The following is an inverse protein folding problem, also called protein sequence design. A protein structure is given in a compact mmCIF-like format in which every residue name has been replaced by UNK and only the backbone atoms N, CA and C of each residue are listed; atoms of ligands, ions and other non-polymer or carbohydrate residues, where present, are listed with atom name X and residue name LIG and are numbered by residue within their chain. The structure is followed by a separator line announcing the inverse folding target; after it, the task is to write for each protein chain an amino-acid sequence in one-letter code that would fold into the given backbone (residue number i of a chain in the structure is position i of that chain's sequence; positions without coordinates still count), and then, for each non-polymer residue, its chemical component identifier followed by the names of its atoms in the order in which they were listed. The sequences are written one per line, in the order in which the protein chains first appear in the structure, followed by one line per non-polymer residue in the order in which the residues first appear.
data_IF_793272130888
#
_entry.id   IF_793272130888
#
_cell.length_a   1.000
_cell.length_b   1.000
_cell.length_c   1.000
_cell.angle_alpha   90.00
_cell.angle_beta   90.00
_cell.angle_gamma   90.00
#
_symmetry.space_group_name_H-M   'P 1'
#
loop_
_entity.id
_entity.type
_entity.pdbx_description
1 polymer ?
#
# COMPACT_ATOMS: atom_id res chain seq x y z
N UNK A 1 45.31 46.53 4.47
CA UNK A 1 43.99 46.07 4.68
C UNK A 1 43.82 45.69 3.91
N UNK A 2 42.83 44.40 3.91
CA UNK A 2 41.77 43.49 3.61
C UNK A 2 42.03 42.31 3.83
N UNK A 3 40.99 41.47 4.97
CA UNK A 3 40.79 40.25 5.16
C UNK A 3 40.35 39.69 4.34
N UNK A 4 40.36 38.30 3.70
CA UNK A 4 39.57 37.88 2.60
C UNK A 4 38.91 37.03 3.00
N UNK A 5 37.56 37.26 3.28
CA UNK A 5 36.29 35.85 4.00
C UNK A 5 36.31 34.92 3.01
N UNK A 6 36.93 33.71 2.84
CA UNK A 6 36.76 32.69 2.90
C UNK A 6 35.52 32.18 3.58
N UNK A 7 34.07 32.70 3.30
CA UNK A 7 32.45 32.03 3.87
C UNK A 7 31.67 31.75 2.44
N UNK A 8 31.84 30.59 2.30
CA UNK A 8 30.69 30.21 1.23
C UNK A 8 30.68 29.06 0.24
N UNK A 9 31.46 27.74 1.16
CA UNK A 9 31.39 26.33 0.03
C UNK A 9 31.10 24.86 0.95
N UNK A 10 31.28 25.43 2.39
CA UNK A 10 30.96 24.12 3.63
C UNK A 10 29.77 23.68 3.64
N UNK A 11 28.80 24.67 4.09
CA UNK A 11 27.46 25.13 4.73
C UNK A 11 26.50 24.47 3.48
N UNK A 12 26.88 24.38 2.14
CA UNK A 12 26.13 24.35 1.04
C UNK A 12 26.08 22.93 1.11
N UNK A 13 27.07 21.86 0.93
CA UNK A 13 27.32 20.38 0.73
C UNK A 13 27.02 19.80 2.19
N UNK A 14 26.54 20.30 2.93
CA UNK A 14 26.39 19.64 4.56
C UNK A 14 24.49 19.95 4.04
N UNK A 15 24.26 21.33 4.17
CA UNK A 15 22.74 21.38 3.94
C UNK A 15 21.94 20.43 3.17
N UNK A 16 22.82 20.15 1.75
CA UNK A 16 21.94 19.68 0.78
C UNK A 16 22.28 17.65 1.43
N UNK A 17 23.61 17.28 2.08
CA UNK A 17 23.13 16.32 2.40
C UNK A 17 22.62 15.77 3.25
N UNK A 18 22.45 16.40 4.70
CA UNK A 18 21.26 16.35 5.22
C UNK A 18 20.12 16.29 5.06
N UNK A 19 19.58 16.93 4.15
CA UNK A 19 18.27 17.30 3.32
C UNK A 19 18.24 16.09 2.62
N UNK A 20 18.72 15.23 2.04
CA UNK A 20 19.39 14.14 1.15
C UNK A 20 18.62 13.02 1.99
N UNK A 21 19.42 12.65 3.29
CA UNK A 21 19.12 11.85 4.27
C UNK A 21 17.51 12.07 4.82
N UNK A 22 17.52 12.98 5.42
CA UNK A 22 15.72 13.06 5.78
C UNK A 22 14.87 12.98 4.96
N UNK A 23 15.04 13.02 3.39
CA UNK A 23 14.08 12.81 2.48
C UNK A 23 14.26 11.30 2.00
N UNK A 24 15.28 10.54 2.74
CA UNK A 24 15.56 9.30 2.38
C UNK A 24 14.78 8.66 3.40
N UNK A 25 15.31 9.13 4.48
CA UNK A 25 14.52 8.88 5.71
C UNK A 25 13.17 9.27 6.06
N UNK A 26 12.46 9.39 5.54
CA UNK A 26 10.94 10.42 5.38
C UNK A 26 10.45 9.22 4.46
N UNK A 27 10.96 8.82 3.56
CA UNK A 27 10.66 7.85 2.28
C UNK A 27 10.31 6.41 3.42
N UNK A 28 12.02 6.06 4.03
CA UNK A 28 11.67 4.56 4.66
C UNK A 28 10.92 4.38 5.64
N UNK A 29 10.38 5.40 6.54
CA UNK A 29 9.81 5.34 7.79
C UNK A 29 8.47 5.91 7.60
N UNK A 30 7.84 6.68 6.50
CA UNK A 30 6.36 6.88 6.54
C UNK A 30 6.02 5.76 5.55
N UNK A 31 4.35 5.36 6.64
CA UNK A 31 3.84 4.04 5.61
C UNK A 31 3.38 5.27 4.53
N UNK A 32 3.58 4.98 3.42
CA UNK A 32 2.19 5.20 2.42
C UNK A 32 1.03 5.96 2.73
N UNK A 33 0.83 7.24 2.17
CA UNK A 33 -1.06 7.51 2.79
C UNK A 33 -1.66 6.62 1.95
N UNK A 34 -1.90 5.99 1.28
CA UNK A 34 -2.83 4.99 0.82
C UNK A 34 -2.69 3.71 1.41
N UNK A 35 -1.40 3.31 1.96
CA UNK A 35 -1.63 2.39 3.02
C UNK A 35 -2.47 2.62 4.43
N UNK A 36 -2.28 3.64 5.42
CA UNK A 36 -3.12 4.33 6.33
C UNK A 36 -4.34 4.37 6.06
N UNK A 37 -4.66 5.09 4.33
CA UNK A 37 -6.27 4.84 3.93
C UNK A 37 -6.71 3.44 3.79
N UNK A 38 -6.06 2.83 3.31
CA UNK A 38 -6.29 1.70 3.46
C UNK A 38 -6.81 0.45 4.93
N UNK A 39 -5.54 0.69 5.50
CA UNK A 39 -5.82 0.66 7.07
C UNK A 39 -7.09 0.64 7.69
N UNK A 40 -7.29 1.96 7.44
CA UNK A 40 -8.59 2.95 7.93
C UNK A 40 -9.94 2.39 7.56
N UNK A 41 -9.80 2.21 6.03
CA UNK A 41 -11.04 1.50 5.34
C UNK A 41 -11.22 0.09 6.25
N UNK A 42 -10.39 -0.67 6.11
CA UNK A 42 -10.88 -2.15 6.75
C UNK A 42 -11.23 -2.33 8.14
N UNK A 43 -10.60 -1.61 9.05
CA UNK A 43 -10.68 -1.14 10.61
C UNK A 43 -12.29 -0.60 10.62
N UNK A 44 -12.75 -0.25 9.35
CA UNK A 44 -13.66 0.61 10.12
C UNK A 44 -14.91 -0.72 9.04
N UNK A 45 -14.50 -1.73 8.36
CA UNK A 45 -15.64 -2.72 7.50
C UNK A 45 -16.27 -3.44 8.78
N UNK A 46 -17.14 -3.31 8.06
CA UNK A 46 -18.07 -3.98 9.28
C UNK A 46 -18.34 -5.85 9.44
N UNK A 47 -17.75 -6.61 8.33
CA UNK A 47 -17.48 -7.59 8.54
C UNK A 47 -16.47 -7.96 9.32
N UNK A 48 -15.34 -7.24 9.42
CA UNK A 48 -13.95 -7.59 10.50
C UNK A 48 -14.30 -6.75 11.76
N UNK A 49 -15.26 -5.82 12.12
CA UNK A 49 -15.60 -4.88 13.37
C UNK A 49 -16.28 -6.24 13.84
N UNK A 50 -17.38 -6.20 12.99
CA UNK A 50 -18.20 -7.27 13.99
C UNK A 50 -17.37 -8.71 14.70
N UNK A 51 -16.39 -9.15 14.17
CA UNK A 51 -16.02 -10.55 14.46
C UNK A 51 -15.06 -10.03 15.43
N UNK A 52 -14.70 -9.11 15.87
CA UNK A 52 -13.64 -8.16 16.69
C UNK A 52 -11.96 -8.51 15.89
N UNK A 53 -12.13 -8.42 14.67
CA UNK A 53 -10.63 -8.16 13.93
C UNK A 53 -10.66 -7.14 13.57
N UNK A 54 -9.32 -6.84 13.25
CA UNK A 54 -8.62 -6.03 13.18
C UNK A 54 -7.29 -5.87 12.10
N UNK A 55 -6.84 -4.93 11.36
CA UNK A 55 -5.92 -4.68 10.15
C UNK A 55 -4.91 -3.85 11.19
N UNK A 56 -3.65 -4.30 11.00
CA UNK A 56 -2.24 -3.78 11.06
C UNK A 56 -1.74 -2.91 10.31
N UNK A 57 -1.73 -3.62 8.85
CA UNK A 57 -0.72 -3.34 7.81
C UNK A 57 -1.30 -3.46 7.01
N UNK A 58 -1.53 -3.11 5.11
CA UNK A 58 -1.50 -3.36 4.43
C UNK A 58 -0.49 -3.68 3.30
N UNK A 59 -0.30 -4.44 2.47
CA UNK A 59 0.56 -4.57 1.72
C UNK A 59 0.00 -4.18 -0.14
N UNK A 60 0.64 -3.07 -0.65
CA UNK A 60 0.30 -3.04 -1.56
C UNK A 60 1.09 -3.96 -2.80
N UNK A 61 0.42 -3.93 -3.86
CA UNK A 61 1.35 -4.65 -4.74
C UNK A 61 1.13 -4.10 -6.29
N UNK A 62 2.26 -3.72 -5.87
CA UNK A 62 3.14 -2.24 -7.20
C UNK A 62 4.04 -3.44 -7.83
N UNK A 63 4.68 -4.19 -8.08
CA UNK A 63 5.05 -5.02 -8.64
C UNK A 63 4.02 -5.38 -10.01
N UNK A 64 4.27 -5.64 -11.20
CA UNK A 64 3.61 -6.12 -12.36
C UNK A 64 3.13 -7.43 -12.51
N UNK A 65 4.03 -8.12 -12.72
CA UNK A 65 3.92 -9.56 -12.56
C UNK A 65 2.93 -9.70 -11.59
N UNK A 66 2.75 -9.52 -10.22
CA UNK A 66 2.13 -9.60 -8.72
C UNK A 66 0.72 -9.31 -9.02
N UNK A 67 0.93 -8.10 -10.06
CA UNK A 67 -0.74 -7.32 -10.00
C UNK A 67 -1.29 -8.31 -10.81
N UNK A 68 -0.51 -9.08 -11.62
CA UNK A 68 -1.08 -9.82 -13.45
C UNK A 68 -2.03 -11.11 -12.30
N UNK A 69 -1.07 -11.56 -11.50
CA UNK A 69 -1.30 -12.63 -10.59
C UNK A 69 -2.02 -12.80 -10.12
N UNK A 70 -2.63 -11.55 -9.02
CA UNK A 70 -3.71 -11.17 -8.66
C UNK A 70 -4.97 -11.02 -9.22
N UNK A 71 -4.82 -10.53 -10.14
CA UNK A 71 -6.23 -10.07 -11.45
C UNK A 71 -6.44 -11.39 -11.32
N UNK A 72 -5.54 -12.79 -12.16
CA UNK A 72 -5.77 -13.80 -12.34
C UNK A 72 -6.41 -14.88 -11.70
N UNK A 73 -6.25 -14.26 -9.91
CA UNK A 73 -6.83 -14.95 -9.08
C UNK A 73 -8.04 -14.67 -8.43
N UNK A 74 -8.27 -13.56 -9.29
CA UNK A 74 -10.20 -13.42 -8.55
C UNK A 74 -10.99 -14.30 -9.19
N UNK A 75 -11.92 -14.96 -8.85
CA UNK A 75 -12.64 -15.65 -8.65
C UNK A 75 -14.09 -15.27 -9.55
N UNK A 76 -14.42 -14.08 -8.95
CA UNK A 76 -15.41 -12.91 -9.27
C UNK A 76 -15.84 -12.44 -10.87
N UNK A 77 -14.49 -12.92 -11.30
CA UNK A 77 -14.05 -11.48 -12.97
C UNK A 77 -14.18 -12.97 -13.95
N UNK A 78 -14.49 -12.58 -14.74
CA UNK A 78 -14.57 -13.42 -16.35
C UNK A 78 -13.31 -13.20 -17.24
N UNK A 79 -12.70 -14.34 -17.98
CA UNK A 79 -11.57 -14.52 -18.56
C UNK A 79 -11.31 -13.38 -19.52
N UNK A 80 -12.20 -12.86 -20.33
CA UNK A 80 -12.61 -11.26 -20.84
C UNK A 80 -12.22 -10.20 -20.30
N UNK A 81 -12.83 -10.26 -18.90
CA UNK A 81 -12.79 -8.87 -18.25
C UNK A 81 -11.19 -9.19 -17.34
N UNK A 82 -10.70 -10.38 -17.38
CA UNK A 82 -9.37 -10.45 -16.83
C UNK A 82 -8.21 -9.75 -17.72
N UNK A 83 -8.67 -9.92 -18.63
CA UNK A 83 -7.27 -10.21 -20.01
C UNK A 83 -7.28 -8.98 -20.57
N UNK A 84 -8.39 -7.71 -20.56
CA UNK A 84 -8.38 -6.39 -20.59
C UNK A 84 -8.11 -5.75 -19.13
N UNK A 85 -8.22 -6.53 -18.11
CA UNK A 85 -7.44 -5.76 -16.55
C UNK A 85 -5.86 -5.45 -17.17
N UNK A 86 -5.82 -7.16 -17.48
CA UNK A 86 -4.04 -7.31 -17.24
C UNK A 86 -2.95 -6.99 -18.97
N UNK A 87 -4.33 -6.37 -19.70
CA UNK A 87 -3.67 -5.91 -20.99
C UNK A 87 -3.56 -3.74 -20.08
N UNK A 88 -4.39 -3.68 -19.63
CA UNK A 88 -3.93 -2.09 -18.82
C UNK A 88 -3.12 -2.40 -18.27
N UNK A 89 -2.87 -3.18 -17.19
CA UNK A 89 -1.88 -3.23 -16.92
C UNK A 89 -0.14 -3.20 -17.47
N UNK A 90 -0.48 -4.44 -18.60
CA UNK A 90 1.08 -4.35 -19.22
C UNK A 90 0.91 -3.25 -19.80
N UNK A 91 0.52 -2.35 -20.27
CA UNK A 91 0.36 -1.02 -20.94
C UNK A 91 0.33 0.07 -20.30
N UNK A 92 1.18 -0.10 -18.89
CA UNK A 92 1.13 1.03 -17.41
C UNK A 92 -0.04 2.13 -17.92
N UNK A 93 -1.60 1.38 -18.19
CA UNK A 93 -2.28 2.16 -18.22
C UNK A 93 -3.00 2.73 -16.56
N UNK A 94 -2.90 1.82 -15.83
CA UNK A 94 -3.26 1.53 -14.80
C UNK A 94 -2.02 2.04 -13.50
N UNK A 95 -2.55 3.32 -12.99
CA UNK A 95 -1.90 3.92 -12.12
C UNK A 95 -1.05 3.06 -10.86
N UNK A 96 0.10 3.19 -10.78
CA UNK A 96 0.48 2.32 -9.46
C UNK A 96 0.15 2.78 -8.02
N UNK A 97 -0.05 4.11 -7.80
CA UNK A 97 -1.48 4.46 -7.02
C UNK A 97 -2.81 4.10 -6.72
N UNK A 98 -3.25 2.84 -7.90
CA UNK A 98 -4.83 2.20 -8.03
C UNK A 98 -3.97 0.69 -8.02
N UNK A 99 -3.30 0.61 -6.97
CA UNK A 99 -2.67 -0.91 -6.80
C UNK A 99 -4.00 -1.43 -6.00
N UNK A 100 -3.71 -2.75 -6.15
CA UNK A 100 -4.37 -3.87 -5.52
C UNK A 100 -3.61 -4.07 -4.33
N UNK A 101 -4.44 -4.58 -3.43
CA UNK A 101 -3.87 -4.68 -1.60
C UNK A 101 -3.95 -5.83 -1.17
N UNK A 102 -2.90 -7.08 -0.13
CA UNK A 102 -3.57 -7.91 0.21
C UNK A 102 -3.58 -7.25 2.28
N UNK A 103 -4.26 -7.84 3.08
CA UNK A 103 -3.64 -7.57 4.63
C UNK A 103 -4.19 -9.24 5.10
N UNK A 104 -3.71 -9.12 6.40
CA UNK A 104 -4.20 -10.09 7.13
C UNK A 104 -5.02 -9.51 8.14
N UNK A 105 -6.11 -10.29 8.58
CA UNK A 105 -6.90 -9.56 9.99
C UNK A 105 -6.66 -10.54 10.73
N UNK A 106 -6.39 -9.56 12.16
CA UNK A 106 -6.06 -10.05 13.05
C UNK A 106 -7.34 -10.46 14.25
N UNK A 107 -7.36 -11.53 15.35
CA UNK A 107 -7.58 -11.13 16.81
C UNK A 107 -7.23 -10.24 17.45
N UNK A 108 -7.76 -9.91 18.97
CA UNK A 108 -7.06 -9.37 19.54
C UNK A 108 -5.45 -9.78 20.43
N UNK A 109 -5.54 -10.99 20.06
CA UNK A 109 -3.96 -11.63 20.74
C UNK A 109 -2.80 -11.52 19.12
N UNK A 110 -3.18 -10.92 18.08
CA UNK A 110 -2.40 -11.02 16.86
C UNK A 110 -2.04 -11.92 15.78
N UNK A 111 -3.30 -13.20 16.56
CA UNK A 111 -3.16 -14.03 15.54
C UNK A 111 -3.72 -14.35 14.48
N UNK A 112 -3.36 -14.06 12.94
CA UNK A 112 -4.14 -14.37 11.77
C UNK A 112 -5.59 -14.99 12.09
N UNK A 113 -6.87 -14.45 11.48
CA UNK A 113 -7.94 -14.90 11.46
C UNK A 113 -8.64 -15.13 10.18
N UNK A 114 -8.10 -14.21 9.65
CA UNK A 114 -8.43 -14.42 8.02
C UNK A 114 -7.74 -13.30 7.06
N UNK A 115 -8.15 -13.20 5.84
CA UNK A 115 -7.30 -12.30 4.39
C UNK A 115 -7.93 -11.66 4.32
N UNK A 116 -7.98 -10.32 3.45
CA UNK A 116 -8.45 -9.34 2.89
C UNK A 116 -7.66 -8.49 1.38
N UNK A 117 -8.55 -8.48 0.67
CA UNK A 117 -7.83 -8.63 -0.38
C UNK A 117 -8.61 -7.02 -1.30
N UNK A 118 -8.51 -6.32 -2.01
CA UNK A 118 -8.98 -5.36 -2.95
C UNK A 118 -8.31 -4.51 -3.70
N UNK A 119 -8.40 -3.21 -3.76
CA UNK A 119 -8.10 -2.00 -4.75
C UNK A 119 -8.15 -0.35 -3.70
N UNK A 120 -6.77 -0.38 -3.81
CA UNK A 120 -7.07 1.62 -3.22
C UNK A 120 -6.71 2.37 -4.25
N UNK A 121 -7.47 2.78 -4.38
CA UNK A 121 -7.86 4.05 -5.99
C UNK A 121 -7.61 5.55 -5.14
N UNK A 122 -6.66 6.28 -5.97
CA UNK A 122 -6.23 7.69 -5.50
C UNK A 122 -7.78 8.62 -5.79
N UNK A 123 -8.17 8.97 -5.09
CA UNK A 123 -9.47 10.08 -5.14
C UNK A 123 -10.75 9.20 -5.12
N UNK A 124 -10.85 8.35 -5.16
CA UNK A 124 -11.72 7.32 -5.17
C UNK A 124 -12.08 6.39 -3.55
N UNK A 125 -11.25 6.22 -3.32
CA UNK A 125 -11.34 5.46 -2.08
C UNK A 125 -10.51 3.48 -2.18
N UNK A 126 -11.08 2.94 -0.53
CA UNK A 126 -10.51 1.70 -0.86
C UNK A 126 -11.71 0.44 -0.95
N UNK A 127 -11.95 -0.11 -2.09
CA UNK A 127 -12.17 -1.04 -2.60
C UNK A 127 -12.19 -2.08 -1.95
N UNK A 128 -13.13 -3.17 -1.02
CA UNK A 128 -12.43 -4.51 -0.33
C UNK A 128 -13.26 -5.54 -1.69
N UNK A 129 -12.66 -6.04 -2.11
CA UNK A 129 -13.00 -7.17 -3.15
C UNK A 129 -13.91 -8.61 -2.87
N UNK A 130 -12.87 -8.93 -1.48
CA UNK A 130 -12.76 -10.22 -0.70
C UNK A 130 -12.40 -10.07 0.86
N UNK A 131 -13.14 -10.60 1.75
CA UNK A 131 -12.85 -10.91 3.04
C UNK A 131 -12.92 -11.94 3.18
N UNK A 132 -12.21 -12.85 3.56
CA UNK A 132 -12.47 -14.47 3.78
C UNK A 132 -11.79 -14.92 5.30
N UNK A 133 -12.27 -15.63 5.74
CA UNK A 133 -11.83 -16.25 7.43
C UNK A 133 -11.36 -17.16 7.34
N UNK A 134 -10.19 -17.64 7.98
CA UNK A 134 -10.16 -19.05 8.46
C UNK A 134 -10.67 -19.80 9.07
N UNK A 135 -11.00 -21.11 8.91
CA UNK A 135 -11.59 -21.83 9.68
C UNK A 135 -11.33 -22.35 10.76
N UNK A 136 -11.59 -22.40 12.48
CA UNK A 136 -11.17 -23.19 12.91
C UNK A 136 -9.82 -22.24 13.94
N UNK A 137 -10.34 -20.85 13.40
CA UNK A 137 -10.07 -19.64 14.86
C UNK A 137 -11.41 -19.27 15.43
N UNK A 138 -11.34 -19.13 16.59
CA UNK A 138 -12.24 -19.01 17.50
C UNK A 138 -12.21 -17.12 18.13
#
# INVERSE_FOLDING_TARGET
MSKGTKMGLGVAVGGVAIAVLVWIMFRVFSQPYEEVMAVNALNNYAPIVQRGGHVKAVRLILDKGERIAYVNDLDGMTAASKKEHIEKIEKGIVRPDDAPFVANVLDSEGAVVGRVRGYRMAGVGTIISECVWLEGVN
#
